data_IF_497030961357
#
_entry.id   IF_497030961357
#
_cell.length_a   1.000
_cell.length_b   1.000
_cell.length_c   1.000
_cell.angle_alpha   90.00
_cell.angle_beta   90.00
_cell.angle_gamma   90.00
#
_symmetry.space_group_name_H-M   'P 1'
#
loop_
_entity.id
_entity.type
_entity.pdbx_description
1 polymer ?
#
# COMPACT_ATOMS: atom_id res chain seq x y z
N UNK A 1 28.40 31.34 -3.72
CA UNK A 1 28.06 30.08 -2.82
C UNK A 1 26.86 30.12 -2.29
N UNK A 2 26.16 31.07 -1.25
CA UNK A 2 25.09 30.94 -0.43
C UNK A 2 24.19 30.93 -1.14
N UNK A 3 24.04 31.35 -2.66
CA UNK A 3 22.66 31.13 -3.43
C UNK A 3 22.84 29.85 -3.97
N UNK A 4 23.46 29.18 -4.34
CA UNK A 4 23.29 28.03 -4.97
C UNK A 4 22.89 27.06 -4.00
N UNK A 5 23.37 27.19 -2.75
CA UNK A 5 22.79 26.37 -1.29
C UNK A 5 21.71 26.47 -1.70
N UNK A 6 20.85 28.14 -1.70
CA UNK A 6 19.62 28.10 -1.58
C UNK A 6 18.44 27.30 -2.47
N UNK A 7 19.04 27.58 -3.56
CA UNK A 7 18.29 26.73 -4.87
C UNK A 7 18.40 25.78 -5.09
N UNK A 8 19.66 24.89 -4.22
CA UNK A 8 19.78 23.49 -4.78
C UNK A 8 18.79 22.68 -3.47
N UNK A 9 18.34 23.84 -2.51
CA UNK A 9 17.49 23.25 -1.25
C UNK A 9 16.01 23.08 -1.91
N UNK A 10 15.38 24.25 -1.71
CA UNK A 10 14.54 24.76 -2.85
C UNK A 10 14.07 23.47 -4.08
N UNK A 11 14.96 23.08 -4.88
CA UNK A 11 15.07 21.97 -6.07
C UNK A 11 14.65 20.34 -5.27
N UNK A 12 15.45 20.45 -3.99
CA UNK A 12 14.74 19.10 -3.05
C UNK A 12 13.48 18.77 -2.33
N UNK A 13 13.11 19.75 -2.29
CA UNK A 13 11.86 20.07 -1.55
C UNK A 13 10.58 20.25 -2.38
N UNK A 14 11.00 20.66 -3.56
CA UNK A 14 10.26 20.35 -4.60
C UNK A 14 9.67 18.84 -5.05
N UNK A 15 10.96 18.18 -5.26
CA UNK A 15 11.04 16.85 -5.23
C UNK A 15 10.05 16.25 -4.48
N UNK A 16 10.48 16.18 -3.50
CA UNK A 16 9.72 15.47 -2.46
C UNK A 16 8.25 15.57 -2.49
N UNK A 17 7.65 16.45 -2.58
CA UNK A 17 6.52 17.16 -2.21
C UNK A 17 5.89 16.62 -3.48
N UNK A 18 6.57 16.72 -4.72
CA UNK A 18 5.59 15.97 -6.10
C UNK A 18 5.62 14.28 -5.68
N UNK A 19 6.58 14.33 -5.08
CA UNK A 19 6.55 12.25 -5.11
C UNK A 19 5.74 12.17 -4.07
N UNK A 20 5.24 12.65 -2.61
CA UNK A 20 4.22 12.51 -1.77
C UNK A 20 2.91 12.73 -2.19
N UNK A 21 2.55 13.66 -3.32
CA UNK A 21 1.36 13.86 -3.75
C UNK A 21 1.41 12.75 -4.72
N UNK A 22 2.05 12.17 -5.77
CA UNK A 22 1.48 11.30 -6.61
C UNK A 22 1.26 9.91 -5.38
N UNK A 23 2.21 9.63 -4.96
CA UNK A 23 2.14 8.58 -3.65
C UNK A 23 0.83 8.36 -3.13
N UNK A 24 0.09 9.92 -2.85
CA UNK A 24 -1.08 9.66 -2.41
C UNK A 24 -2.42 9.53 -3.17
N UNK A 25 -2.24 10.13 -4.21
CA UNK A 25 -3.01 9.92 -6.08
C UNK A 25 -3.32 8.45 -5.91
N UNK A 26 -1.80 7.60 -5.58
CA UNK A 26 -1.99 6.63 -6.10
C UNK A 26 -2.90 5.69 -5.14
N UNK A 27 -2.89 6.15 -3.87
CA UNK A 27 -3.81 5.30 -2.83
C UNK A 27 -4.95 5.42 -2.78
N UNK A 28 -5.37 6.72 -2.78
CA UNK A 28 -6.69 7.82 -3.24
C UNK A 28 -7.37 6.22 -4.13
N UNK A 29 -6.72 6.76 -5.39
CA UNK A 29 -7.49 5.63 -6.49
C UNK A 29 -7.23 4.12 -6.06
N UNK A 30 -6.77 3.65 -5.66
CA UNK A 30 -6.72 2.13 -5.34
C UNK A 30 -7.91 1.99 -4.11
N UNK A 31 -7.93 3.02 -3.34
CA UNK A 31 -8.84 2.65 -1.77
C UNK A 31 -10.25 2.94 -2.26
N UNK A 32 -10.12 3.94 -3.25
CA UNK A 32 -12.07 4.40 -3.37
C UNK A 32 -12.52 3.15 -4.52
N UNK A 33 -11.61 2.44 -5.85
CA UNK A 33 -12.09 1.60 -6.10
C UNK A 33 -12.15 -0.28 -5.62
N UNK A 34 -11.37 -0.14 -4.45
CA UNK A 34 -10.96 -1.34 -3.64
C UNK A 34 -12.80 -1.16 -2.56
N UNK A 35 -12.68 -0.11 -2.12
CA UNK A 35 -13.99 0.45 -0.96
C UNK A 35 -15.30 0.25 -1.74
N UNK A 36 -15.40 0.56 -2.98
CA UNK A 36 -16.70 0.77 -3.84
C UNK A 36 -17.39 -0.40 -4.09
N UNK A 37 -17.16 -1.61 -3.67
CA UNK A 37 -17.70 -3.16 -3.88
C UNK A 37 -17.94 -3.49 -2.05
N UNK A 38 -16.85 -2.35 -1.21
CA UNK A 38 -17.27 -3.37 0.50
C UNK A 38 -18.72 -3.03 0.93
N UNK A 39 -19.23 -3.83 1.00
CA UNK A 39 -20.67 -3.76 1.82
C UNK A 39 -20.02 -3.25 3.70
N UNK A 40 -19.16 -3.25 3.72
CA UNK A 40 -18.90 -3.23 5.65
C UNK A 40 -18.04 -1.83 5.51
N UNK A 41 -18.19 -1.39 7.22
CA UNK A 41 -17.50 -0.04 6.92
C UNK A 41 -15.99 -0.08 7.01
N UNK A 42 -15.65 0.33 6.45
CA UNK A 42 -14.24 0.65 6.47
C UNK A 42 -13.50 1.56 6.76
N UNK A 43 -11.79 1.17 7.61
CA UNK A 43 -11.15 2.43 7.77
C UNK A 43 -9.99 2.10 7.53
N UNK A 44 -9.16 3.34 6.76
CA UNK A 44 -8.03 3.36 6.52
C UNK A 44 -6.91 3.57 8.00
N UNK A 45 -5.98 2.61 8.09
CA UNK A 45 -5.19 3.06 9.26
C UNK A 45 -3.86 3.93 9.32
N UNK A 46 -4.12 4.60 9.73
CA UNK A 46 -3.31 5.91 9.51
C UNK A 46 -2.08 5.09 9.13
N UNK A 47 -1.01 4.52 10.18
CA UNK A 47 0.01 4.15 9.92
C UNK A 47 0.33 3.34 8.91
N UNK A 48 1.06 4.22 7.54
CA UNK A 48 1.56 3.17 6.35
C UNK A 48 2.74 1.98 7.17
N UNK A 49 2.28 0.44 5.93
CA UNK A 49 3.80 -0.09 5.68
C UNK A 49 4.71 0.52 5.22
N UNK A 50 5.86 -0.05 5.37
CA UNK A 50 7.03 0.84 4.74
C UNK A 50 7.40 0.19 3.10
N UNK A 51 7.95 0.77 2.30
CA UNK A 51 8.11 0.53 0.92
C UNK A 51 8.96 -0.88 1.38
N UNK A 52 9.63 -0.96 1.89
CA UNK A 52 10.75 -1.88 2.29
C UNK A 52 10.08 -3.41 2.49
N UNK A 53 8.93 -3.14 3.58
CA UNK A 53 7.92 -4.12 3.60
C UNK A 53 7.56 -4.47 2.47
N UNK A 54 7.11 -4.09 1.85
CA UNK A 54 6.10 -4.43 0.29
C UNK A 54 7.28 -5.03 -0.84
N UNK A 55 8.21 -4.63 -0.76
CA UNK A 55 8.95 -5.31 -1.40
C UNK A 55 9.67 -6.21 -0.89
N UNK A 56 9.93 -6.89 0.45
CA UNK A 56 9.93 -8.29 1.18
C UNK A 56 9.12 -8.98 0.52
N UNK A 57 7.90 -8.33 0.70
CA UNK A 57 6.63 -9.79 0.77
C UNK A 57 6.45 -9.91 -0.85
N UNK A 58 6.38 -8.88 -1.49
CA UNK A 58 6.77 -9.27 -3.45
C UNK A 58 7.95 -10.16 -3.62
N UNK A 59 8.92 -10.15 -2.91
CA UNK A 59 10.00 -11.12 -2.97
C UNK A 59 9.64 -12.19 -2.47
N UNK A 60 9.10 -12.45 -1.09
CA UNK A 60 8.34 -13.93 -1.19
C UNK A 60 7.64 -14.61 -1.61
N UNK A 61 6.66 -13.90 -1.85
CA UNK A 61 5.76 -14.34 -3.18
C UNK A 61 6.27 -14.92 -4.34
N UNK A 62 7.08 -13.55 -4.75
CA UNK A 62 8.03 -14.27 -6.16
C UNK A 62 8.92 -15.20 -5.91
N UNK A 63 9.36 -15.18 -5.06
CA UNK A 63 10.04 -16.92 -5.12
C UNK A 63 9.72 -17.92 -4.53
N UNK A 64 8.35 -17.81 -4.05
CA UNK A 64 6.91 -18.97 -3.76
C UNK A 64 6.25 -19.36 -5.63
N UNK A 65 6.26 -18.37 -6.77
CA UNK A 65 5.35 -18.52 -7.64
C UNK A 65 5.66 -20.25 -7.63
N UNK A 66 6.10 -20.62 -7.78
CA UNK A 66 6.41 -22.28 -8.65
C UNK A 66 5.89 -23.00 -7.66
N UNK A 67 5.64 -22.73 -6.51
CA UNK A 67 4.91 -23.37 -5.09
C UNK A 67 2.98 -24.00 -5.48
N UNK A 68 2.61 -24.75 -5.72
CA UNK A 68 1.56 -25.23 -5.55
C UNK A 68 0.95 -25.39 -4.03
N UNK A 69 0.06 -24.37 -4.11
CA UNK A 69 -0.61 -24.81 -2.90
C UNK A 69 -1.68 -25.37 -2.69
N UNK A 70 -2.01 -25.85 -1.36
CA UNK A 70 -3.05 -26.73 -1.17
C UNK A 70 -4.61 -26.18 -1.52
N UNK A 71 -4.67 -24.92 -1.93
CA UNK A 71 -5.75 -24.08 -2.10
C UNK A 71 -5.47 -24.41 -3.99
N UNK A 72 -6.47 -24.73 -4.79
CA UNK A 72 -6.64 -25.01 -6.09
C UNK A 72 -6.27 -24.12 -7.50
N UNK A 73 -5.97 -22.88 -6.88
CA UNK A 73 -5.18 -21.57 -7.64
C UNK A 73 -4.27 -21.81 -7.79
N UNK A 74 -2.89 -21.94 -9.44
CA UNK A 74 -1.78 -21.63 -8.80
C UNK A 74 -1.88 -20.34 -8.88
N UNK A 75 -0.76 -19.47 -8.40
CA UNK A 75 -0.28 -18.21 -7.79
C UNK A 75 0.21 -17.98 -9.28
N UNK A 76 -0.67 -17.20 -9.89
CA UNK A 76 -0.59 -16.56 -11.96
C UNK A 76 0.09 -17.01 -12.49
N UNK A 77 0.34 -17.17 -13.74
CA UNK A 77 1.15 -17.59 -14.68
C UNK A 77 2.53 -16.72 -14.32
N UNK A 78 3.57 -18.25 -14.76
CA UNK A 78 4.97 -18.16 -14.36
C UNK A 78 5.71 -16.81 -14.62
N UNK A 79 5.54 -16.53 -16.24
CA UNK A 79 5.61 -15.40 -16.89
C UNK A 79 4.72 -13.31 -16.35
N UNK A 80 3.94 -13.61 -15.80
CA UNK A 80 3.32 -12.28 -15.54
C UNK A 80 3.95 -11.97 -14.61
N UNK A 81 5.11 -11.79 -13.94
CA UNK A 81 6.04 -11.01 -13.24
C UNK A 81 6.42 -9.73 -13.47
N UNK A 82 5.62 -9.01 -13.42
CA UNK A 82 6.01 -7.22 -13.85
C UNK A 82 7.55 -6.94 -13.12
N UNK A 83 7.64 -7.39 -11.83
CA UNK A 83 9.31 -6.90 -11.58
C UNK A 83 9.81 -8.34 -11.29
N UNK A 84 11.43 -8.51 -11.86
CA UNK A 84 12.15 -9.63 -12.11
C UNK A 84 13.22 -9.27 -10.90
N UNK A 85 13.89 -10.02 -10.55
CA UNK A 85 15.06 -10.26 -9.51
C UNK A 85 15.85 -8.87 -9.91
N UNK A 86 16.40 -8.69 -10.83
CA UNK A 86 17.28 -7.33 -10.98
C UNK A 86 16.71 -5.69 -10.71
N UNK A 87 15.66 -5.81 -11.02
CA UNK A 87 14.62 -4.88 -10.63
C UNK A 87 14.01 -4.57 -9.49
N UNK A 88 14.13 -5.72 -8.49
CA UNK A 88 13.94 -5.96 -7.46
C UNK A 88 14.94 -5.44 -6.70
N UNK A 89 15.56 -6.17 -6.77
CA UNK A 89 17.59 -5.84 -6.17
C UNK A 89 17.72 -4.24 -6.43
N UNK A 90 17.25 -3.42 -7.08
CA UNK A 90 17.81 -2.16 -7.44
C UNK A 90 16.51 -1.63 -6.52
N UNK A 91 15.15 -1.82 -6.59
CA UNK A 91 14.27 -1.16 -5.51
C UNK A 91 14.33 -1.14 -4.55
N UNK A 92 15.37 -2.52 -3.84
CA UNK A 92 15.66 -2.79 -2.49
C UNK A 92 16.63 -2.10 -2.08
N UNK A 93 17.97 -1.67 -3.05
CA UNK A 93 18.60 -0.96 -2.87
C UNK A 93 18.04 1.07 -2.75
N UNK A 94 17.38 1.26 -3.54
CA UNK A 94 17.53 2.33 -3.63
C UNK A 94 16.41 3.25 -2.35
N UNK A 95 15.36 2.12 -1.54
CA UNK A 95 14.71 1.90 -0.73
C UNK A 95 14.98 1.65 1.05
N UNK A 96 16.61 1.23 0.63
CA UNK A 96 16.61 0.96 2.03
C UNK A 96 17.11 1.51 3.13
N UNK A 97 17.18 2.65 2.90
CA UNK A 97 17.24 4.12 4.02
C UNK A 97 16.25 4.79 3.96
N UNK A 98 15.25 4.07 3.59
CA UNK A 98 13.26 4.55 4.14
C UNK A 98 12.85 4.05 4.96
N UNK A 99 13.41 4.66 6.29
CA UNK A 99 13.01 4.33 7.67
C UNK A 99 12.19 5.17 8.08
N UNK A 100 11.32 5.91 7.76
CA UNK A 100 10.78 7.06 8.20
C UNK A 100 9.48 6.20 8.34
N UNK A 101 8.56 6.35 9.47
CA UNK A 101 7.29 5.80 9.25
C UNK A 101 6.51 7.01 8.86
N UNK A 102 5.71 6.83 7.95
CA UNK A 102 4.44 7.45 7.41
C UNK A 102 3.44 7.28 7.78
N UNK A 103 2.68 8.86 8.40
CA UNK A 103 1.31 8.30 8.91
C UNK A 103 0.47 8.93 8.06
N UNK A 104 -0.45 8.41 7.84
CA UNK A 104 -1.51 8.73 6.26
C UNK A 104 -2.97 10.05 7.81
N UNK A 105 -2.58 10.96 6.69
CA UNK A 105 -3.66 12.52 7.22
C UNK A 105 -4.71 12.66 6.35
N UNK A 106 -5.58 13.33 6.92
CA UNK A 106 -7.28 13.89 5.97
C UNK A 106 -6.57 14.56 4.86
N UNK A 107 -5.18 15.12 5.02
CA UNK A 107 -4.73 16.59 4.38
C UNK A 107 -4.30 15.81 3.00
N UNK A 108 -3.69 14.74 3.42
CA UNK A 108 -2.69 13.70 2.09
C UNK A 108 -3.88 13.52 1.53
N UNK A 109 -5.37 13.61 1.21
CA UNK A 109 -6.24 13.37 0.04
C UNK A 109 -7.09 14.06 -0.42
N UNK A 110 -7.89 13.97 -1.45
CA UNK A 110 -8.42 15.20 -2.14
C UNK A 110 -9.87 14.82 -1.92
N UNK A 111 -9.68 13.49 -2.06
CA UNK A 111 -11.23 12.55 -2.35
C UNK A 111 -11.36 11.29 -1.79
N UNK A 112 -10.81 11.11 -0.70
CA UNK A 112 -10.54 10.01 0.30
C UNK A 112 -12.21 9.51 0.76
N UNK A 113 -12.47 8.32 0.41
CA UNK A 113 -14.03 7.66 0.61
C UNK A 113 -14.18 7.01 1.60
N UNK A 114 -12.57 6.73 2.39
CA UNK A 114 -12.62 6.00 3.47
C UNK A 114 -12.02 6.98 4.80
N UNK A 115 -13.00 6.56 5.64
CA UNK A 115 -12.23 7.51 6.64
C UNK A 115 -11.34 6.98 7.23
N UNK A 116 -10.00 7.93 7.81
CA UNK A 116 -8.41 7.55 8.63
C UNK A 116 -8.92 7.15 10.19
N UNK A 117 -8.48 6.15 10.50
CA UNK A 117 -8.46 5.74 11.85
C UNK A 117 -6.97 5.34 11.97
N UNK A 118 -6.81 5.89 13.67
CA UNK A 118 -5.54 5.26 14.57
C UNK A 118 -5.51 4.44 14.92
N UNK A 119 -4.45 3.58 14.82
CA UNK A 119 -4.40 2.09 15.18
C UNK A 119 -3.09 1.16 15.75
N UNK A 120 -2.98 0.61 17.40
CA UNK A 120 -4.44 0.50 18.38
C UNK A 120 -4.67 1.79 18.47
N UNK A 121 -6.01 1.50 18.71
CA UNK A 121 -7.17 2.25 19.47
C UNK A 121 -7.64 1.44 20.28
N UNK A 122 -7.30 2.77 22.00
CA UNK A 122 -8.10 2.17 22.68
C UNK A 122 -9.72 2.56 22.71
N UNK A 123 -10.56 1.53 22.12
CA UNK A 123 -11.82 1.85 22.39
C UNK A 123 -12.65 1.51 23.47
N UNK A 124 -13.61 2.45 23.87
CA UNK A 124 -14.81 2.05 24.53
C UNK A 124 -15.68 0.88 24.41
N UNK A 125 -16.17 0.22 25.49
CA UNK A 125 -17.19 -0.53 25.00
C UNK A 125 -18.88 0.41 24.05
N UNK A 126 -18.80 1.81 24.10
CA UNK A 126 -19.47 2.69 23.36
C UNK A 126 -19.58 2.95 22.56
N UNK A 127 -18.04 3.05 22.24
CA UNK A 127 -17.47 3.50 20.93
C UNK A 127 -17.87 2.38 19.67
N UNK A 128 -17.29 0.98 20.85
CA UNK A 128 -17.50 -0.13 19.82
C UNK A 128 -18.83 -0.27 18.90
N UNK A 129 -19.75 0.48 20.24
CA UNK A 129 -20.77 -0.20 19.95
C UNK A 129 -21.63 1.32 19.51
N UNK A 130 -21.23 2.04 19.18
CA UNK A 130 -22.10 3.54 18.30
C UNK A 130 -20.69 3.53 16.75
N UNK A 131 -19.77 2.92 17.01
CA UNK A 131 -19.17 3.52 15.38
C UNK A 131 -18.28 2.23 14.95
N UNK A 132 -18.28 0.99 15.48
CA UNK A 132 -17.70 -0.63 14.77
C UNK A 132 -19.00 -1.41 15.21
N UNK A 133 -20.40 -1.47 15.18
CA UNK A 133 -21.57 -2.03 15.23
C UNK A 133 -21.03 -3.22 14.02
N UNK A 134 -21.16 -4.57 13.96
CA UNK A 134 -20.79 -5.50 12.65
C UNK A 134 -19.31 -5.92 12.34
N UNK A 135 -19.41 -6.13 10.88
CA UNK A 135 -17.82 -6.31 10.53
C UNK A 135 -16.99 -5.36 10.29
N UNK A 136 -16.48 -4.63 10.78
CA UNK A 136 -15.92 -3.57 10.70
C UNK A 136 -14.34 -4.28 10.32
N UNK A 137 -13.83 -3.25 8.93
CA UNK A 137 -12.32 -3.75 8.95
C UNK A 137 -11.34 -2.95 8.87
N UNK A 138 -10.43 -2.78 9.41
CA UNK A 138 -8.78 -1.85 8.93
C UNK A 138 -8.18 -2.17 7.90
N UNK A 139 -8.15 -1.25 7.05
CA UNK A 139 -6.77 -1.47 5.71
C UNK A 139 -5.25 -1.00 6.38
N UNK A 140 -4.67 -1.59 5.87
CA UNK A 140 -2.91 -1.18 6.09
C UNK A 140 -2.83 -1.44 4.98
N UNK A 141 -2.07 -0.19 4.40
CA UNK A 141 -1.39 -0.09 3.46
C UNK A 141 0.18 0.44 3.16
N UNK A 142 1.07 0.04 2.40
CA UNK A 142 2.14 0.78 2.06
C UNK A 142 2.55 1.99 1.49
N UNK A 143 3.39 2.70 2.00
CA UNK A 143 3.60 3.80 0.80
C UNK A 143 4.02 3.34 -0.60
N UNK A 144 3.52 3.52 -1.64
CA UNK A 144 3.78 2.93 -3.31
C UNK A 144 5.47 2.77 -3.70
N UNK A 145 5.74 1.83 -4.08
CA UNK A 145 7.03 2.21 -4.65
C UNK A 145 6.97 1.76 -5.85
N UNK A 146 7.24 3.51 -6.21
CA UNK A 146 7.03 3.70 -7.90
C UNK A 146 8.57 2.64 -8.94
N UNK A 147 7.79 2.13 -9.99
CA UNK A 147 9.18 1.59 -10.86
C UNK A 147 8.49 2.20 -12.23
N UNK A 148 9.95 1.57 -13.52
CA UNK A 148 8.98 1.71 -14.71
C UNK A 148 9.00 2.99 -15.22
N UNK A 149 9.91 4.01 -14.70
CA UNK A 149 9.92 6.01 -14.74
C UNK A 149 8.53 5.83 -14.20
N UNK A 150 8.31 5.93 -12.96
CA UNK A 150 6.93 6.50 -12.17
C UNK A 150 5.48 5.73 -12.98
N UNK A 151 5.50 4.84 -14.22
CA UNK A 151 4.12 4.64 -14.84
C UNK A 151 3.81 3.13 -14.23
N UNK A 152 4.44 2.63 -13.26
CA UNK A 152 3.96 1.42 -12.61
C UNK A 152 4.01 1.68 -11.24
N UNK A 153 3.26 1.28 -10.30
CA UNK A 153 3.62 1.20 -8.15
C UNK A 153 3.47 0.06 -7.86
N UNK A 154 3.67 -0.46 -6.89
CA UNK A 154 3.76 -1.74 -6.42
C UNK A 154 3.37 -1.24 -4.39
N UNK A 155 2.09 -1.84 -4.28
CA UNK A 155 1.73 -1.93 -2.84
C UNK A 155 1.13 -2.98 -2.39
N UNK A 156 1.78 -3.19 -1.06
CA UNK A 156 1.12 -3.88 0.03
C UNK A 156 0.29 -3.41 0.87
N UNK A 157 -0.61 -4.75 0.95
CA UNK A 157 -2.66 -4.27 1.73
C UNK A 157 -2.68 -5.61 2.31
N UNK A 158 -3.21 -5.29 3.48
CA UNK A 158 -3.73 -6.25 4.12
C UNK A 158 -5.49 -5.38 5.09
N UNK A 159 -5.97 -6.50 4.83
CA UNK A 159 -7.34 -6.04 5.61
C UNK A 159 -7.17 -6.52 7.14
N UNK A 160 -7.73 -6.31 8.22
CA UNK A 160 -8.07 -6.88 9.59
C UNK A 160 -9.50 -6.84 10.56
N UNK A 161 -10.52 -7.52 10.84
CA UNK A 161 -10.97 -6.77 11.38
C UNK A 161 -11.03 -6.53 12.88
N UNK A 162 -11.59 -5.17 12.92
CA UNK A 162 -11.14 -4.19 14.27
C UNK A 162 -11.38 -4.64 15.36
N UNK A 163 -12.18 -5.52 14.80
CA UNK A 163 -13.25 -5.93 16.63
C UNK A 163 -13.09 -7.28 16.96
N UNK A 164 -12.89 -8.63 16.16
CA UNK A 164 -12.33 -9.71 16.37
C UNK A 164 -10.63 -10.10 16.36
N UNK A 165 -9.78 -9.17 15.94
CA UNK A 165 -8.97 -9.21 15.66
C UNK A 165 -8.59 -9.99 14.49
N UNK A 166 -7.48 -10.38 13.58
CA UNK A 166 -7.20 -11.37 12.65
C UNK A 166 -7.00 -10.62 11.41
N UNK A 167 -5.88 -11.04 10.41
CA UNK A 167 -5.81 -10.25 9.13
C UNK A 167 -6.36 -11.87 8.26
N UNK A 168 -6.34 -10.84 7.04
CA UNK A 168 -6.85 -11.93 5.70
C UNK A 168 -6.01 -11.95 4.83
N UNK A 169 -4.49 -11.96 5.74
CA UNK A 169 -2.90 -12.22 5.16
C UNK A 169 -2.98 -11.11 4.36
N UNK A 170 -1.52 -10.58 3.66
CA UNK A 170 -0.84 -9.46 2.94
C UNK A 170 -1.35 -10.21 1.18
N UNK A 171 -1.83 -8.89 1.00
CA UNK A 171 -1.71 -8.80 -0.85
C UNK A 171 -1.05 -7.69 -1.35
N UNK A 172 -0.48 -8.52 -2.34
CA UNK A 172 0.61 -7.38 -3.07
C UNK A 172 -0.03 -6.69 -5.01
N UNK A 173 -0.33 -5.57 -4.80
CA UNK A 173 -1.57 -4.77 -6.15
C UNK A 173 0.05 -4.13 -6.81
N UNK A 174 -0.12 -4.29 -7.77
CA UNK A 174 0.57 -3.77 -9.27
C UNK A 174 0.02 -2.76 -9.69
N UNK A 175 -0.10 -1.93 -9.92
CA UNK A 175 -1.04 -0.69 -9.82
C UNK A 175 -0.54 0.35 -11.36
N UNK A 176 -1.09 0.56 -12.60
CA UNK A 176 -0.68 1.46 -13.59
C UNK A 176 -1.32 3.04 -13.67
N UNK A 177 -0.37 3.55 -13.96
CA UNK A 177 -1.23 5.05 -14.94
C UNK A 177 -1.87 4.53 -16.38
N UNK A 178 -3.57 4.93 -16.18
CA UNK A 178 -3.77 5.34 -17.22
C UNK A 178 -4.97 5.99 -17.63
N UNK A 179 -5.12 6.84 -18.32
CA UNK A 179 -5.58 8.04 -18.73
C UNK A 179 -5.98 8.50 -17.21
N UNK A 180 -4.84 8.96 -16.77
CA UNK A 180 -4.84 9.75 -15.28
C UNK A 180 -5.56 9.18 -14.25
N UNK A 181 -5.69 7.75 -13.89
CA UNK A 181 -5.50 7.08 -12.65
C UNK A 181 -4.97 6.14 -13.02
N UNK A 182 -4.87 5.65 -11.34
CA UNK A 182 -4.25 4.55 -11.24
C UNK A 182 -5.07 3.27 -11.36
N UNK A 183 -4.97 2.32 -11.80
CA UNK A 183 -5.65 1.02 -12.23
C UNK A 183 -4.76 -0.47 -12.13
N UNK A 184 -5.58 -1.01 -10.62
CA UNK A 184 -4.60 -2.24 -10.76
C UNK A 184 -4.73 -3.29 -11.92
N UNK A 185 -3.64 -3.35 -11.93
CA UNK A 185 -3.03 -4.30 -13.17
C UNK A 185 -2.65 -5.81 -12.96
N UNK A 186 -2.27 -6.04 -11.59
CA UNK A 186 -1.54 -7.44 -11.27
C UNK A 186 -2.23 -7.44 -9.44
N UNK A 187 -2.71 -8.61 -8.80
CA UNK A 187 -2.88 -9.09 -7.46
C UNK A 187 -2.04 -10.09 -7.26
N UNK A 188 -0.87 -9.88 -6.42
CA UNK A 188 -0.20 -11.59 -6.06
C UNK A 188 -0.75 -11.71 -4.53
N UNK A 189 -0.64 -12.87 -4.08
CA UNK A 189 -0.97 -13.52 -2.18
C UNK A 189 0.36 -13.69 -1.74
N UNK A 190 0.49 -13.59 -0.60
CA UNK A 190 1.76 -13.63 -0.26
C UNK A 190 2.31 -15.00 0.46
N UNK A 191 1.05 -15.82 0.56
CA UNK A 191 0.98 -17.31 0.76
C UNK A 191 0.61 -17.63 2.11
N UNK A 192 0.66 -16.67 2.94
CA UNK A 192 0.46 -16.75 4.50
C UNK A 192 -0.86 -16.29 4.87
N UNK A 193 -1.81 -17.78 5.03
CA UNK A 193 -2.57 -17.53 5.94
C UNK A 193 -2.31 -17.69 7.34
N UNK A 194 -2.94 -16.49 7.98
CA UNK A 194 -2.68 -16.33 9.51
C UNK A 194 -4.19 -17.55 9.83
#
# INVERSE_FOLDING_TARGET
>A
MKNYLLFSLVGFLLISCSTTKLENEIIENFLNEKHKNDTEKVFLINKALSKKSALSIYEYAYNRRDLTYYLSQPLKDKNNWLLNTTTLIRLKKLYNKDTITYYWKKTDFENLNVPIMEYPMNFTDSEVTEHLQGSSKGYIISRPVLFSNNKNALLCFSSYSIILGGSSGRQIYILKKIKGKWIVEDEYFDGVYN
#
